data_IF_868416287256
#
_entry.id   IF_868416287256
#
_cell.length_a   1.000
_cell.length_b   1.000
_cell.length_c   1.000
_cell.angle_alpha   90.00
_cell.angle_beta   90.00
_cell.angle_gamma   90.00
#
_symmetry.space_group_name_H-M   'P 1'
#
loop_
_entity.id
_entity.type
_entity.pdbx_description
1 polymer ?
#
# COMPACT_ATOMS: atom_id res chain seq x y z
N UNK A 1 -4.35 -8.44 91.00
CA UNK A 1 -3.63 -7.94 89.98
C UNK A 1 -3.32 -8.37 88.67
N UNK A 2 -3.10 -9.97 89.05
CA UNK A 2 -1.92 -11.21 87.73
C UNK A 2 -3.77 -10.80 86.65
N UNK A 3 -4.88 -11.13 87.39
CA UNK A 3 -5.49 -11.44 86.26
C UNK A 3 -5.88 -10.21 84.93
N UNK A 4 -5.74 -8.97 85.58
CA UNK A 4 -6.00 -7.78 84.97
C UNK A 4 -4.46 -7.57 83.63
N UNK A 5 -2.99 -8.05 84.19
CA UNK A 5 -2.27 -8.58 83.36
C UNK A 5 -2.29 -9.39 82.35
N UNK A 6 -3.31 -10.20 83.02
CA UNK A 6 -3.35 -11.45 81.56
C UNK A 6 -4.41 -10.63 80.66
N UNK A 7 -5.82 -10.01 81.13
CA UNK A 7 -6.21 -9.38 80.40
C UNK A 7 -5.58 -8.53 79.03
N UNK A 8 -5.10 -7.75 79.87
CA UNK A 8 -4.10 -6.55 79.01
C UNK A 8 -3.20 -7.22 78.23
N UNK A 9 -2.41 -8.10 78.25
CA UNK A 9 -1.26 -9.03 77.66
C UNK A 9 -1.86 -9.48 76.51
N UNK A 10 -3.83 -10.33 76.21
CA UNK A 10 -4.62 -11.24 75.69
C UNK A 10 -5.32 -9.40 75.30
N UNK A 11 -5.59 -8.82 75.22
CA UNK A 11 -6.54 -7.24 74.18
C UNK A 11 -4.84 -6.67 73.45
N UNK A 12 -3.57 -6.67 73.80
CA UNK A 12 -2.55 -6.55 73.09
C UNK A 12 -2.22 -7.31 72.39
N UNK A 13 -2.22 -8.88 72.21
CA UNK A 13 -1.65 -9.57 71.56
C UNK A 13 -3.07 -9.49 70.38
N UNK A 14 -4.03 -9.56 70.76
CA UNK A 14 -5.31 -9.63 69.67
C UNK A 14 -5.59 -8.36 69.28
N UNK A 15 -5.13 -6.60 69.58
CA UNK A 15 -5.17 -5.73 68.59
C UNK A 15 -3.68 -5.91 67.72
N UNK A 16 -2.67 -6.06 68.62
CA UNK A 16 -1.42 -6.30 66.97
C UNK A 16 -1.64 -7.58 66.17
N UNK A 17 -2.32 -8.44 66.14
CA UNK A 17 -2.97 -9.80 65.34
C UNK A 17 -3.84 -8.71 64.41
N UNK A 18 -4.96 -8.02 64.98
CA UNK A 18 -5.20 -7.38 64.01
C UNK A 18 -4.70 -6.27 63.20
N UNK A 19 -4.11 -5.41 64.03
CA UNK A 19 -3.45 -4.31 63.15
C UNK A 19 -2.34 -5.11 62.45
N UNK A 20 -2.00 -6.06 62.31
CA UNK A 20 -0.80 -6.42 61.78
C UNK A 20 -1.83 -7.22 60.25
N UNK A 21 -2.76 -7.86 60.51
CA UNK A 21 -3.72 -8.52 59.64
C UNK A 21 -3.92 -7.05 58.65
N UNK A 22 -4.72 -6.13 59.01
CA UNK A 22 -4.70 -4.96 58.56
C UNK A 22 -3.86 -4.33 57.63
N UNK A 23 -2.20 -4.34 58.55
CA UNK A 23 -1.34 -3.40 57.50
C UNK A 23 -0.99 -4.70 56.09
N UNK A 24 -0.80 -6.21 56.36
CA UNK A 24 -0.48 -6.76 55.48
C UNK A 24 -1.72 -6.69 54.22
N UNK A 25 -2.73 -6.52 54.81
CA UNK A 25 -3.95 -6.83 53.51
C UNK A 25 -3.95 -5.17 52.52
N UNK A 26 -3.20 -4.41 53.09
CA UNK A 26 -3.29 -2.56 52.86
C UNK A 26 -2.28 -2.83 51.74
N UNK A 27 -1.27 -3.51 52.54
CA UNK A 27 0.35 -3.76 51.56
C UNK A 27 -0.02 -3.90 50.35
N UNK A 28 -0.45 -5.67 50.70
CA UNK A 28 -0.75 -6.88 49.45
C UNK A 28 -1.71 -5.89 48.61
N UNK A 29 -2.56 -5.17 49.04
CA UNK A 29 -3.48 -4.42 47.98
C UNK A 29 -2.89 -3.30 47.36
N UNK A 30 -2.51 -2.71 48.23
CA UNK A 30 -1.17 -1.59 47.36
C UNK A 30 -0.57 -2.31 46.41
N UNK A 31 0.32 -3.38 46.55
CA UNK A 31 1.30 -4.01 45.55
C UNK A 31 0.19 -4.63 44.53
N UNK A 32 -1.26 -5.06 44.44
CA UNK A 32 -1.46 -5.76 43.31
C UNK A 32 -2.07 -4.37 42.79
N UNK A 33 -2.81 -3.44 43.04
CA UNK A 33 -3.24 -1.93 42.16
C UNK A 33 -2.11 -1.60 41.66
N UNK A 34 -0.54 -1.59 41.93
CA UNK A 34 0.32 -1.12 41.23
C UNK A 34 0.82 -2.11 40.28
N UNK A 35 1.15 -3.87 40.60
CA UNK A 35 0.79 -4.83 39.18
C UNK A 35 -0.19 -4.32 38.50
N UNK A 36 -1.55 -4.33 39.13
CA UNK A 36 -1.95 -4.03 37.59
C UNK A 36 -2.34 -3.20 36.78
N UNK A 37 -1.66 -1.63 37.49
CA UNK A 37 -1.47 -0.67 36.79
C UNK A 37 -0.44 -1.27 36.05
N UNK A 38 0.38 -1.25 36.11
CA UNK A 38 1.92 -1.84 35.24
C UNK A 38 1.35 -2.71 33.95
N UNK A 39 0.47 -3.63 34.25
CA UNK A 39 -0.25 -4.63 33.39
C UNK A 39 -0.65 -3.92 31.99
N UNK A 40 -1.49 -3.21 33.30
CA UNK A 40 -2.73 -2.04 32.26
C UNK A 40 -1.90 -1.21 30.93
N UNK A 41 -0.69 -0.74 31.75
CA UNK A 41 0.08 0.03 30.81
C UNK A 41 0.91 -1.02 29.55
N UNK A 42 0.91 -1.99 30.24
CA UNK A 42 2.39 -2.94 28.75
C UNK A 42 0.79 -2.84 28.09
N UNK A 43 -0.04 -3.81 28.24
CA UNK A 43 -1.13 -3.89 27.57
C UNK A 43 -1.56 -2.65 26.46
N UNK A 44 -1.92 -1.54 27.25
CA UNK A 44 -2.15 0.04 26.20
C UNK A 44 -0.86 0.53 25.29
N UNK A 45 0.55 0.18 25.35
CA UNK A 45 1.40 0.23 24.66
C UNK A 45 1.91 -0.68 23.58
N UNK A 46 0.76 -2.40 24.25
CA UNK A 46 1.15 -2.82 22.50
C UNK A 46 0.00 -3.02 21.76
N UNK A 47 -0.85 -2.16 21.98
CA UNK A 47 -2.51 -1.96 21.15
C UNK A 47 -2.00 -1.25 20.07
N UNK A 48 -1.25 -0.05 20.05
CA UNK A 48 -1.23 1.05 19.13
C UNK A 48 0.38 0.25 18.26
N UNK A 49 0.82 -0.44 18.36
CA UNK A 49 2.11 -1.64 17.14
C UNK A 49 1.28 -2.45 16.83
N UNK A 50 0.43 -3.13 17.42
CA UNK A 50 -0.34 -3.91 16.37
C UNK A 50 -1.09 -3.61 15.64
N UNK A 51 -1.81 -2.12 15.44
CA UNK A 51 -2.16 -1.21 14.19
C UNK A 51 -1.10 -1.10 13.31
N UNK A 52 0.22 -0.27 13.91
CA UNK A 52 1.38 -0.64 12.57
C UNK A 52 1.63 -1.60 12.22
N UNK A 53 1.87 -2.55 12.48
CA UNK A 53 2.57 -3.81 12.19
C UNK A 53 2.03 -4.16 11.20
N UNK A 54 -0.11 -4.47 11.31
CA UNK A 54 -0.33 -4.92 10.40
C UNK A 54 -0.41 -3.85 8.72
N UNK A 55 -0.55 -2.31 9.16
CA UNK A 55 -0.25 -1.46 8.45
C UNK A 55 0.98 -1.56 7.41
N UNK A 56 2.22 -1.94 7.84
CA UNK A 56 3.72 -2.06 7.29
C UNK A 56 2.96 -3.15 6.50
N UNK A 57 2.70 -4.55 7.13
CA UNK A 57 2.79 -5.87 6.32
C UNK A 57 1.52 -5.44 4.98
N UNK A 58 0.47 -4.91 5.13
CA UNK A 58 -0.08 -4.68 4.16
C UNK A 58 0.48 -3.79 3.07
N UNK A 59 1.84 -2.51 3.45
CA UNK A 59 2.41 -2.09 2.16
C UNK A 59 3.36 -3.06 1.86
N UNK A 60 3.91 -3.88 2.34
CA UNK A 60 4.94 -4.95 2.36
C UNK A 60 4.29 -5.57 1.15
N UNK A 61 3.06 -6.14 1.31
CA UNK A 61 2.12 -7.13 0.12
C UNK A 61 2.22 -6.44 -0.93
N UNK A 62 1.39 -5.03 -0.75
CA UNK A 62 0.92 -4.09 -2.00
C UNK A 62 2.24 -3.85 -2.54
N UNK A 63 3.15 -3.92 -2.04
CA UNK A 63 4.61 -3.59 -3.06
C UNK A 63 5.43 -4.79 -3.52
N UNK A 64 4.90 -5.80 -2.96
CA UNK A 64 5.73 -7.20 -3.47
C UNK A 64 4.10 -7.83 -5.20
N UNK A 65 3.33 -7.43 -4.60
CA UNK A 65 1.79 -7.86 -5.25
C UNK A 65 2.31 -6.63 -6.94
N UNK A 66 2.82 -5.10 -6.70
CA UNK A 66 3.36 -4.21 -7.88
C UNK A 66 4.48 -5.15 -8.48
N UNK A 67 5.74 -5.33 -7.65
CA UNK A 67 6.61 -5.97 -8.63
C UNK A 67 6.12 -7.21 -9.63
N UNK A 68 5.75 -7.97 -8.62
CA UNK A 68 5.22 -9.87 -9.46
C UNK A 68 4.35 -9.56 -10.64
N UNK A 69 3.36 -8.39 -10.61
CA UNK A 69 2.46 -7.87 -11.35
C UNK A 69 3.25 -7.20 -12.74
N UNK A 70 4.47 -6.32 -12.42
CA UNK A 70 5.24 -5.88 -13.49
C UNK A 70 6.12 -6.88 -14.01
N UNK A 71 6.50 -7.69 -13.07
CA UNK A 71 7.27 -8.66 -13.79
C UNK A 71 6.59 -10.04 -15.07
N UNK A 72 5.39 -9.83 -14.58
CA UNK A 72 4.37 -10.81 -15.43
C UNK A 72 4.27 -10.28 -16.61
N UNK A 73 3.89 -9.06 -16.58
CA UNK A 73 3.19 -8.13 -17.66
C UNK A 73 4.64 -8.19 -18.50
N UNK A 74 5.50 -7.57 -18.07
CA UNK A 74 7.05 -7.50 -18.40
C UNK A 74 7.33 -8.95 -19.30
N UNK A 75 6.93 -9.97 -18.90
CA UNK A 75 7.48 -11.23 -19.39
C UNK A 75 6.35 -11.24 -20.73
N UNK A 76 5.73 -11.06 -20.73
CA UNK A 76 4.20 -11.30 -21.75
C UNK A 76 4.25 -10.23 -22.70
N UNK A 77 4.49 -8.87 -22.53
CA UNK A 77 4.92 -8.08 -23.26
C UNK A 77 5.91 -8.45 -24.29
N UNK A 78 6.90 -9.03 -23.88
CA UNK A 78 8.21 -9.62 -24.77
C UNK A 78 7.43 -10.61 -25.88
N UNK A 79 6.56 -11.48 -25.48
CA UNK A 79 6.03 -12.52 -26.35
C UNK A 79 4.65 -11.63 -27.40
N UNK A 80 4.27 -10.69 -26.97
CA UNK A 80 3.11 -9.90 -27.45
C UNK A 80 3.46 -8.99 -28.61
N UNK A 81 3.50 -9.67 -29.75
CA UNK A 81 3.77 -8.99 -30.77
C UNK A 81 2.55 -7.52 -31.18
N UNK A 82 1.60 -8.07 -30.99
CA UNK A 82 0.45 -6.99 -30.90
C UNK A 82 0.07 -6.40 -29.70
N UNK A 83 0.89 -5.99 -28.43
CA UNK A 83 0.45 -5.22 -28.06
C UNK A 83 0.49 -3.83 -27.72
N UNK A 84 1.53 -3.61 -28.85
CA UNK A 84 1.60 -2.23 -29.30
C UNK A 84 0.67 -1.59 -29.83
N UNK A 85 0.23 -2.46 -30.89
CA UNK A 85 -0.60 -2.07 -31.65
C UNK A 85 -2.26 -2.10 -30.88
N UNK A 86 -2.61 -2.63 -29.88
CA UNK A 86 -4.05 -2.68 -28.92
C UNK A 86 -4.02 -1.24 -28.49
N UNK A 87 -2.71 -1.15 -27.16
CA UNK A 87 -2.25 0.16 -26.87
C UNK A 87 -2.22 1.33 -27.88
N UNK A 88 -2.23 1.58 -28.91
CA UNK A 88 -2.17 2.77 -29.48
C UNK A 88 -3.80 2.76 -30.47
N UNK A 89 -4.52 2.00 -30.19
CA UNK A 89 -6.25 1.74 -31.33
C UNK A 89 -7.04 2.31 -29.76
N UNK A 90 -6.42 1.64 -28.50
CA UNK A 90 -7.50 2.08 -27.27
C UNK A 90 -7.05 3.50 -27.25
N UNK A 91 -5.77 4.22 -27.00
CA UNK A 91 -5.97 5.65 -27.12
C UNK A 91 -6.42 6.42 -27.84
N UNK A 92 -6.18 6.08 -29.12
CA UNK A 92 -7.05 6.32 -30.28
C UNK A 92 -8.08 6.74 -30.41
N UNK A 93 -8.78 5.49 -29.73
CA UNK A 93 -10.44 5.25 -29.44
C UNK A 93 -10.85 7.31 -28.39
N UNK A 94 -9.95 6.96 -27.20
CA UNK A 94 -9.81 7.69 -26.45
C UNK A 94 -9.88 9.20 -26.62
N UNK A 95 -8.84 9.57 -27.41
CA UNK A 95 -8.49 11.05 -28.14
C UNK A 95 -8.88 11.27 -29.31
N UNK A 96 -9.57 10.38 -30.18
CA UNK A 96 -10.03 11.10 -31.54
C UNK A 96 -11.31 11.82 -31.25
N UNK A 97 -11.69 12.96 -31.95
CA UNK A 97 -12.86 13.40 -31.99
C UNK A 97 -12.93 13.68 -33.78
N UNK A 98 -12.17 13.04 -34.85
CA UNK A 98 -12.17 13.53 -36.11
C UNK A 98 -11.09 12.98 -37.14
N UNK A 99 -10.62 13.50 -37.97
CA UNK A 99 -9.59 13.34 -38.90
C UNK A 99 -8.45 14.13 -38.35
N UNK A 100 -8.20 13.33 -37.58
CA UNK A 100 -7.07 13.74 -36.46
C UNK A 100 -5.69 13.14 -36.31
N UNK A 101 -4.47 13.83 -36.33
CA UNK A 101 -2.92 13.15 -36.22
C UNK A 101 -2.88 12.97 -35.01
N UNK A 102 -2.52 11.28 -35.01
CA UNK A 102 -2.03 11.04 -33.84
C UNK A 102 -0.25 10.59 -33.67
N UNK A 103 0.56 11.29 -33.03
CA UNK A 103 1.66 11.12 -32.89
C UNK A 103 2.12 10.24 -31.65
N UNK A 104 2.48 9.35 -32.39
CA UNK A 104 2.96 7.85 -31.12
C UNK A 104 4.42 7.75 -30.91
N UNK A 105 5.04 8.18 -29.84
CA UNK A 105 6.36 8.51 -29.25
C UNK A 105 6.91 6.60 -28.27
N UNK A 106 7.86 6.54 -28.93
CA UNK A 106 8.52 5.31 -28.18
C UNK A 106 9.52 5.62 -27.95
N UNK A 107 9.85 4.26 -27.16
CA UNK A 107 11.46 4.46 -27.00
C UNK A 107 12.47 3.75 -28.41
N UNK A 108 13.71 4.14 -28.97
CA UNK A 108 14.35 3.87 -29.74
C UNK A 108 14.44 2.29 -29.66
N UNK A 109 14.70 1.74 -29.14
CA UNK A 109 14.52 -0.02 -29.37
C UNK A 109 13.30 -0.68 -30.01
N UNK A 110 12.50 -0.29 -29.57
CA UNK A 110 10.67 -0.48 -30.26
C UNK A 110 10.28 0.50 -31.30
N UNK A 111 11.14 1.09 -31.83
CA UNK A 111 10.74 2.12 -32.65
C UNK A 111 10.32 0.77 -34.07
N UNK A 112 11.30 -0.08 -34.27
CA UNK A 112 11.50 -0.89 -35.71
C UNK A 112 10.05 -1.61 -35.55
N UNK A 113 9.91 -2.21 -34.73
CA UNK A 113 8.81 -2.75 -33.90
C UNK A 113 7.48 -1.98 -34.16
N UNK A 114 7.17 -0.31 -33.81
CA UNK A 114 5.75 0.33 -34.18
C UNK A 114 5.96 0.85 -35.60
N UNK A 115 7.06 1.01 -36.12
CA UNK A 115 7.30 1.32 -37.81
C UNK A 115 6.16 0.38 -38.45
N UNK A 116 6.61 -1.64 -38.17
CA UNK A 116 5.79 -2.22 -38.77
C UNK A 116 4.59 -2.88 -38.76
N UNK A 117 4.06 -1.98 -37.16
CA UNK A 117 2.88 -1.73 -36.73
C UNK A 117 1.65 -0.75 -37.60
N UNK A 118 2.55 0.49 -37.95
CA UNK A 118 1.94 1.25 -38.67
C UNK A 118 0.87 0.66 -39.76
N UNK A 119 1.01 0.12 -40.84
CA UNK A 119 0.49 0.03 -41.67
C UNK A 119 -1.07 -1.08 -41.24
N UNK A 120 -1.22 -1.81 -40.31
CA UNK A 120 -2.25 -2.53 -39.87
C UNK A 120 -3.04 -1.47 -38.77
N UNK A 121 -2.55 -0.82 -38.09
CA UNK A 121 -3.01 0.72 -37.60
C UNK A 121 -3.86 1.18 -38.81
N UNK A 122 -3.02 1.91 -39.51
CA UNK A 122 -3.61 2.53 -40.73
C UNK A 122 -5.07 1.96 -41.63
N UNK A 123 -4.61 0.42 -41.40
CA UNK A 123 -5.69 0.28 -41.96
C UNK A 123 -7.06 -0.04 -41.36
N UNK A 124 -6.86 -0.26 -39.85
CA UNK A 124 -8.02 -0.48 -38.84
C UNK A 124 -8.69 0.99 -38.35
N UNK A 125 -7.76 1.96 -39.10
CA UNK A 125 -8.18 3.61 -38.60
C UNK A 125 -7.95 4.15 -39.72
N UNK A 126 -8.42 3.96 -40.94
CA UNK A 126 -7.76 4.87 -42.02
C UNK A 126 -8.58 6.34 -42.31
N UNK A 127 -8.87 6.65 -41.31
CA UNK A 127 -9.60 8.38 -41.14
C UNK A 127 -7.89 9.19 -40.13
N UNK A 128 -7.19 8.19 -39.89
CA UNK A 128 -6.18 8.59 -38.69
C UNK A 128 -4.66 8.65 -39.35
N UNK A 129 -4.08 9.78 -39.21
CA UNK A 129 -2.90 9.75 -39.97
C UNK A 129 -1.37 9.24 -38.17
N UNK A 130 -1.45 8.40 -38.81
CA UNK A 130 -0.16 8.00 -37.58
C UNK A 130 1.05 8.86 -38.42
N UNK A 131 2.07 9.06 -37.24
CA UNK A 131 3.60 9.56 -37.19
C UNK A 131 3.91 8.61 -35.59
N UNK A 132 4.75 8.19 -36.24
CA UNK A 132 6.25 7.26 -35.25
C UNK A 132 7.03 8.79 -35.01
N UNK A 133 7.37 8.73 -33.96
CA UNK A 133 8.26 9.37 -33.21
C UNK A 133 9.29 8.78 -32.49
N UNK A 134 10.44 9.50 -31.72
CA UNK A 134 11.53 8.16 -31.21
C UNK A 134 11.34 9.68 -29.93
N UNK A 135 11.08 8.86 -28.65
CA UNK A 135 11.28 9.78 -27.22
C UNK A 135 12.71 9.57 -26.60
N UNK A 136 13.71 9.50 -26.57
CA UNK A 136 15.01 9.18 -25.49
C UNK A 136 14.57 9.43 -24.49
N UNK A 137 13.61 10.52 -24.12
CA UNK A 137 13.28 9.84 -22.36
C UNK A 137 12.40 9.45 -21.44
N UNK A 138 12.09 8.47 -22.68
CA UNK A 138 11.04 7.56 -22.29
C UNK A 138 11.28 6.65 -21.54
N UNK A 139 11.18 6.27 -20.04
CA UNK A 139 11.41 6.03 -19.01
C UNK A 139 10.75 4.58 -19.06
N UNK A 140 10.73 3.21 -18.97
CA UNK A 140 9.86 2.50 -19.10
C UNK A 140 9.12 1.46 -20.24
N UNK A 141 8.37 0.53 -20.23
CA UNK A 141 7.93 0.18 -21.86
C UNK A 141 6.36 0.78 -21.96
N UNK A 142 5.88 0.90 -22.98
CA UNK A 142 4.54 1.41 -23.62
C UNK A 142 4.78 2.72 -24.72
N UNK A 143 4.19 3.68 -24.94
CA UNK A 143 4.06 4.73 -25.57
C UNK A 143 3.51 5.63 -24.97
N UNK A 144 3.94 6.91 -25.72
CA UNK A 144 2.71 8.16 -25.48
C UNK A 144 2.09 8.34 -26.92
N UNK A 145 1.10 8.71 -26.51
CA UNK A 145 0.36 9.09 -27.77
C UNK A 145 -0.18 10.26 -27.94
N UNK A 146 0.16 11.28 -28.87
CA UNK A 146 -0.36 12.92 -28.76
C UNK A 146 -0.93 13.39 -29.81
N UNK A 147 -1.99 14.03 -29.35
CA UNK A 147 -3.14 14.62 -30.29
C UNK A 147 -3.07 15.71 -30.35
N UNK A 148 -3.77 16.93 -31.23
CA UNK A 148 -4.31 18.08 -30.75
C UNK A 148 -5.31 18.13 -29.53
N UNK A 149 -5.71 16.95 -29.48
CA UNK A 149 -7.27 17.24 -28.48
C UNK A 149 -6.66 16.74 -26.86
N UNK A 150 -4.95 16.05 -27.14
CA UNK A 150 -4.58 15.57 -25.65
C UNK A 150 -3.09 14.73 -25.85
N UNK A 151 -2.32 14.42 -24.62
CA UNK A 151 -1.73 13.38 -24.64
C UNK A 151 -2.36 12.16 -23.94
N UNK A 152 -2.16 10.73 -24.25
CA UNK A 152 -1.98 9.96 -23.31
C UNK A 152 -0.68 9.22 -23.04
N UNK A 153 -0.52 8.82 -21.76
CA UNK A 153 1.09 8.32 -21.59
C UNK A 153 0.75 6.77 -21.08
N UNK A 154 0.68 6.06 -22.19
CA UNK A 154 0.07 4.89 -22.07
C UNK A 154 1.54 3.94 -21.57
N UNK A 155 2.44 4.24 -20.68
CA UNK A 155 3.92 3.30 -20.41
C UNK A 155 3.49 2.28 -19.10
N UNK A 156 3.95 1.27 -19.05
CA UNK A 156 3.57 0.74 -18.07
C UNK A 156 3.85 1.08 -16.65
N UNK A 157 4.65 1.90 -16.69
CA UNK A 157 4.93 2.89 -15.07
C UNK A 157 3.96 3.98 -14.89
N UNK A 158 3.35 4.23 -15.79
CA UNK A 158 2.06 5.24 -15.60
C UNK A 158 0.71 4.09 -15.42
N UNK A 159 0.55 3.38 -16.17
CA UNK A 159 -0.62 2.08 -15.93
C UNK A 159 -0.19 1.74 -14.33
N UNK A 160 0.56 1.56 -13.85
CA UNK A 160 1.05 0.31 -12.78
C UNK A 160 0.32 1.77 -11.24
N UNK A 161 0.74 2.93 -11.68
CA UNK A 161 0.69 4.15 -11.20
C UNK A 161 -0.62 4.03 -10.82
N UNK A 162 -1.53 3.95 -12.05
CA UNK A 162 -2.83 4.57 -11.69
C UNK A 162 -3.40 3.16 -10.91
N UNK A 163 -2.86 2.17 -10.73
CA UNK A 163 -3.20 0.65 -9.88
C UNK A 163 -2.94 0.98 -8.47
N UNK A 164 -1.89 1.95 -8.16
CA UNK A 164 -1.69 2.13 -6.57
C UNK A 164 -2.29 3.09 -6.29
N UNK A 165 -2.86 4.28 -7.31
CA UNK A 165 -4.08 5.25 -6.68
C UNK A 165 -5.15 4.36 -6.13
N UNK A 166 -5.75 3.16 -6.90
CA UNK A 166 -6.87 2.35 -6.65
C UNK A 166 -6.58 1.81 -5.09
N UNK A 167 -5.60 1.49 -5.05
CA UNK A 167 -5.06 0.71 -3.85
C UNK A 167 -4.96 1.59 -2.83
N UNK A 168 -4.27 3.23 -2.63
CA UNK A 168 -4.43 3.53 -1.83
C UNK A 168 -5.90 4.16 -1.57
N UNK A 169 -6.81 4.08 -2.45
CA UNK A 169 -8.06 4.37 -1.92
C UNK A 169 -8.98 3.53 -1.35
N UNK A 170 -8.28 2.23 -1.23
CA UNK A 170 -9.22 0.95 -0.48
C UNK A 170 -8.42 1.38 0.96
N UNK A 171 -7.08 1.98 1.13
CA UNK A 171 -6.40 2.12 2.18
C UNK A 171 -7.02 2.51 3.42
N UNK A 172 -7.56 3.62 2.77
CA UNK A 172 -8.40 4.85 3.51
C UNK A 172 -9.90 4.57 4.18
N UNK A 173 -10.62 3.10 3.58
CA UNK A 173 -12.07 2.69 4.47
C UNK A 173 -11.28 1.31 5.35
#
# INVERSE_FOLDING_TARGET
LIAVEEEARQRGHQEGLTQGKKEVFEQMRAAAEEKMAALTEMVNSILPHKADIIREQKNQICTLIKHLTRWVILRELKDDDQYLARLVEAAAVELLQGNDHLTVRIREEDFARLESLLPILQEKLPQVIFKADVEANLKGEGVIIESENGIINATLDEQLQAIDRVFATIEKK
#
